data_IF_970494002578
#
_entry.id   IF_970494002578
#
_cell.length_a   1.000
_cell.length_b   1.000
_cell.length_c   1.000
_cell.angle_alpha   90.00
_cell.angle_beta   90.00
_cell.angle_gamma   90.00
#
_symmetry.space_group_name_H-M   'P 1'
#
loop_
_entity.id
_entity.type
_entity.pdbx_description
1 polymer ?
#
# COMPACT_ATOMS: atom_id res chain seq x y z
N UNK A 1 -34.31 15.25 -8.15
CA UNK A 1 -32.83 14.59 -7.27
C UNK A 1 -31.91 15.56 -7.57
N UNK A 2 -31.38 16.10 -6.40
CA UNK A 2 -29.88 16.77 -6.86
C UNK A 2 -28.83 15.75 -6.89
N UNK A 3 -27.66 16.32 -7.75
CA UNK A 3 -26.34 15.54 -7.88
C UNK A 3 -25.90 15.78 -6.40
N UNK A 4 -24.91 14.93 -5.96
CA UNK A 4 -23.86 14.97 -4.35
C UNK A 4 -22.88 14.56 -5.22
N UNK A 5 -21.75 15.90 -4.64
CA UNK A 5 -20.40 15.65 -4.86
C UNK A 5 -19.83 14.88 -4.26
N UNK A 6 -18.96 13.81 -4.22
CA UNK A 6 -18.46 12.78 -3.86
C UNK A 6 -17.04 12.64 -4.15
N UNK A 7 -16.27 12.25 -3.25
CA UNK A 7 -15.20 12.72 -3.08
C UNK A 7 -14.31 11.28 -2.43
N UNK A 8 -13.72 10.24 -2.91
CA UNK A 8 -12.71 8.61 -3.07
C UNK A 8 -11.73 9.34 -2.52
N UNK A 9 -11.33 9.03 -1.24
CA UNK A 9 -9.74 9.19 -0.60
C UNK A 9 -9.25 7.79 -0.39
N UNK A 10 -8.34 7.43 -1.14
CA UNK A 10 -7.42 6.05 -0.72
C UNK A 10 -6.03 6.44 -0.71
N UNK A 11 -6.21 6.46 0.95
CA UNK A 11 -4.46 6.31 1.33
C UNK A 11 -3.97 4.99 1.84
N UNK A 12 -2.86 4.73 0.66
CA UNK A 12 -1.91 3.64 0.57
C UNK A 12 -0.86 3.89 1.65
N UNK A 13 -0.26 3.39 2.65
CA UNK A 13 1.00 3.73 3.67
C UNK A 13 1.38 2.19 3.46
N UNK A 14 2.66 1.83 2.73
CA UNK A 14 3.03 0.71 2.97
C UNK A 14 4.71 0.99 3.75
N UNK A 15 4.54 0.61 4.91
CA UNK A 15 6.08 0.99 5.90
C UNK A 15 7.13 0.11 5.42
N UNK A 16 8.09 0.34 6.07
CA UNK A 16 9.92 -0.40 5.20
C UNK A 16 9.25 -2.01 6.48
N UNK A 17 9.39 -2.50 5.53
CA UNK A 17 9.53 -4.27 5.98
C UNK A 17 10.78 -4.75 5.94
N UNK A 18 11.64 -3.92 5.49
CA UNK A 18 13.10 -4.43 5.40
C UNK A 18 13.70 -4.65 6.59
N UNK A 19 14.63 -5.80 7.15
CA UNK A 19 14.96 -6.16 8.44
C UNK A 19 16.58 -5.35 8.18
N UNK A 20 16.51 -4.70 9.02
CA UNK A 20 17.65 -3.60 8.99
C UNK A 20 19.32 -3.74 8.71
N UNK A 21 19.48 -5.39 9.03
CA UNK A 21 20.66 -6.01 8.90
C UNK A 21 21.00 -7.09 8.07
N UNK A 22 19.68 -7.05 7.35
CA UNK A 22 19.97 -8.25 5.76
C UNK A 22 19.50 -7.42 4.55
N UNK A 23 18.63 -5.97 5.33
CA UNK A 23 17.37 -6.04 3.55
C UNK A 23 16.42 -7.05 3.37
N UNK A 24 16.48 -7.76 3.84
CA UNK A 24 14.93 -9.10 3.14
C UNK A 24 14.13 -8.55 3.58
N UNK A 25 13.14 -9.17 2.45
CA UNK A 25 11.71 -8.57 3.27
C UNK A 25 10.87 -9.64 4.22
N UNK A 26 10.33 -9.02 5.31
CA UNK A 26 10.33 -10.00 6.48
C UNK A 26 8.71 -10.84 5.99
N UNK A 27 8.16 -10.27 5.41
CA UNK A 27 6.97 -11.14 4.55
C UNK A 27 6.78 -11.58 3.03
N UNK A 28 6.30 -12.24 2.82
CA UNK A 28 5.43 -12.74 1.45
C UNK A 28 5.02 -11.44 0.89
N UNK A 29 4.10 -11.05 1.94
CA UNK A 29 3.28 -9.93 1.07
C UNK A 29 3.95 -8.59 0.59
N UNK A 30 4.71 -8.21 0.85
CA UNK A 30 5.70 -6.74 0.58
C UNK A 30 5.52 -6.32 -0.36
N UNK A 31 5.55 -7.02 -1.33
CA UNK A 31 5.44 -6.41 -2.75
C UNK A 31 3.74 -6.58 -3.34
N UNK A 32 3.12 -7.03 -2.56
CA UNK A 32 1.60 -7.31 -2.86
C UNK A 32 0.69 -5.97 -3.42
N UNK A 33 1.33 -5.13 -2.63
CA UNK A 33 0.67 -3.40 -2.90
C UNK A 33 1.55 -3.08 -4.17
N UNK A 34 2.41 -3.35 -4.59
CA UNK A 34 3.39 -2.71 -5.85
C UNK A 34 3.15 -3.81 -7.00
N UNK A 35 2.32 -4.97 -6.98
CA UNK A 35 2.18 -5.56 -7.59
C UNK A 35 1.24 -4.78 -9.33
N UNK A 36 1.79 -4.31 -10.33
CA UNK A 36 0.77 -3.50 -11.05
C UNK A 36 -0.10 -5.00 -11.93
N UNK A 37 -0.95 -4.80 -11.88
CA UNK A 37 -1.85 -5.63 -12.90
C UNK A 37 -1.73 -5.58 -14.48
#
# INVERSE_FOLDING_TARGET
>A
MTPIDVAIFWHMHQPDYREPESGQLALPWVRLHAIKG
#
